data_IF_347397050810
#
_entry.id   IF_347397050810
#
_cell.length_a   1.000
_cell.length_b   1.000
_cell.length_c   1.000
_cell.angle_alpha   90.00
_cell.angle_beta   90.00
_cell.angle_gamma   90.00
#
_symmetry.space_group_name_H-M   'P 1'
#
loop_
_entity.id
_entity.type
_entity.pdbx_description
1 polymer ?
#
# COMPACT_ATOMS: atom_id res chain seq x y z
N UNK A 1 9.36 -9.12 21.20
CA UNK A 1 8.20 -8.61 21.94
C UNK A 1 6.96 -8.72 21.11
N UNK A 2 5.73 -9.07 20.84
CA UNK A 2 4.24 -9.17 20.19
C UNK A 2 3.80 -7.42 20.35
N UNK A 3 3.66 -6.91 19.24
CA UNK A 3 3.63 -5.74 18.88
C UNK A 3 2.31 -5.89 17.86
N UNK A 4 1.42 -4.85 17.96
CA UNK A 4 0.00 -4.37 17.72
C UNK A 4 0.95 -3.51 16.12
N UNK A 5 0.91 -4.15 14.88
CA UNK A 5 1.13 -3.50 13.52
C UNK A 5 0.22 -2.54 12.69
N UNK A 6 0.40 -2.29 11.54
CA UNK A 6 -0.17 -1.78 10.86
C UNK A 6 -0.88 -2.89 9.36
N UNK A 7 -0.21 -3.72 9.04
CA UNK A 7 -0.22 -4.47 8.39
C UNK A 7 0.80 -5.95 8.35
N UNK A 8 0.79 -7.00 8.05
CA UNK A 8 1.19 -7.96 7.64
C UNK A 8 1.46 -8.52 6.49
N UNK A 9 2.62 -9.28 6.12
CA UNK A 9 3.19 -9.69 4.59
C UNK A 9 2.09 -10.42 4.53
N UNK A 10 1.62 -10.83 3.22
CA UNK A 10 0.79 -11.68 2.50
C UNK A 10 2.02 -13.36 2.40
N UNK A 11 3.18 -13.39 2.59
CA UNK A 11 4.04 -14.71 3.08
C UNK A 11 3.81 -15.05 4.21
N UNK A 12 3.04 -14.55 5.62
CA UNK A 12 2.79 -15.69 6.32
C UNK A 12 1.99 -14.48 7.48
N UNK A 13 0.32 -14.87 6.60
CA UNK A 13 -0.74 -13.86 7.14
C UNK A 13 -1.41 -15.19 7.87
N UNK A 14 -1.66 -15.32 9.26
CA UNK A 14 -3.04 -16.00 10.35
C UNK A 14 -3.90 -15.24 10.41
N UNK A 15 -5.24 -15.59 9.70
CA UNK A 15 -6.37 -14.76 9.83
C UNK A 15 -7.76 -15.83 10.62
N UNK A 16 -8.09 -15.00 11.45
CA UNK A 16 -9.61 -15.63 11.49
C UNK A 16 -10.46 -15.90 10.66
N UNK A 17 -11.08 -16.76 10.47
CA UNK A 17 -12.03 -17.22 9.46
C UNK A 17 -13.15 -15.61 9.47
N UNK A 18 -13.74 -15.85 10.18
CA UNK A 18 -15.20 -15.14 10.27
C UNK A 18 -14.58 -13.88 10.02
N UNK A 19 -13.43 -13.24 10.64
CA UNK A 19 -13.07 -11.44 10.39
C UNK A 19 -12.64 -11.49 8.98
N UNK A 20 -12.00 -12.43 8.47
CA UNK A 20 -11.58 -12.78 7.06
C UNK A 20 -12.78 -12.62 6.22
N UNK A 21 -13.91 -13.07 6.57
CA UNK A 21 -14.94 -13.30 5.32
C UNK A 21 -15.88 -12.00 5.91
N UNK A 22 -16.01 -11.48 7.10
CA UNK A 22 -16.92 -10.43 7.75
C UNK A 22 -15.79 -9.34 6.76
N UNK A 23 -15.13 -9.08 6.26
CA UNK A 23 -14.64 -8.18 5.29
C UNK A 23 -14.34 -8.61 4.01
N UNK A 24 -14.78 -9.11 3.44
CA UNK A 24 -14.99 -9.50 2.10
C UNK A 24 -13.70 -10.04 1.70
N UNK A 25 -12.77 -10.68 2.80
CA UNK A 25 -11.60 -11.56 1.77
C UNK A 25 -10.53 -10.58 1.10
N UNK A 26 -9.80 -11.07 0.56
CA UNK A 26 -8.57 -10.20 -0.80
C UNK A 26 -9.77 -9.97 -1.93
N UNK A 27 -9.24 -8.77 -1.97
CA UNK A 27 -9.92 -8.23 -3.50
C UNK A 27 -9.33 -8.78 -4.39
N UNK A 28 -9.87 -9.12 -5.38
CA UNK A 28 -9.34 -9.92 -6.68
C UNK A 28 -8.66 -8.99 -7.40
N UNK A 29 -9.58 -7.62 -7.18
CA UNK A 29 -9.11 -6.56 -8.17
C UNK A 29 -7.29 -6.15 -8.44
N UNK A 30 -6.95 -6.57 -7.03
CA UNK A 30 -5.51 -6.18 -6.61
C UNK A 30 -4.56 -7.15 -7.97
N UNK A 31 -4.91 -8.53 -7.75
CA UNK A 31 -4.40 -9.45 -8.31
C UNK A 31 -3.49 -9.90 -7.53
N UNK A 32 -1.95 -9.35 -7.56
CA UNK A 32 -1.15 -8.99 -6.56
C UNK A 32 -0.29 -7.91 -6.07
N UNK A 33 0.38 -7.90 -4.79
CA UNK A 33 0.87 -6.61 -4.43
C UNK A 33 -0.03 -5.26 -3.55
N UNK A 34 -0.27 -5.40 -2.76
CA UNK A 34 -0.87 -4.21 -1.32
C UNK A 34 -2.54 -4.88 -1.24
N UNK A 35 -2.73 -5.97 -1.43
CA UNK A 35 -3.90 -6.70 -1.40
C UNK A 35 -4.07 -6.92 0.28
N UNK A 36 -2.94 -7.39 0.59
CA UNK A 36 -2.58 -7.67 2.23
C UNK A 36 -2.87 -6.55 2.90
N UNK A 37 -2.04 -5.61 2.40
CA UNK A 37 -2.25 -4.26 3.01
C UNK A 37 -3.75 -3.75 3.36
N UNK A 38 -4.51 -3.93 1.88
CA UNK A 38 -6.16 -3.69 1.94
C UNK A 38 -6.93 -4.49 2.68
N UNK A 39 -6.62 -5.30 3.25
CA UNK A 39 -7.18 -5.95 3.89
C UNK A 39 -6.54 -6.21 5.45
N UNK A 40 -5.62 -6.02 5.20
CA UNK A 40 -4.78 -5.67 7.07
C UNK A 40 -5.91 -4.22 7.16
N UNK A 41 -6.28 -3.29 6.42
CA UNK A 41 -6.78 -1.68 6.39
C UNK A 41 -7.98 -1.83 7.21
N UNK A 42 -8.70 -2.39 6.28
CA UNK A 42 -10.06 -2.83 5.80
C UNK A 42 -10.48 -4.05 7.86
N UNK A 43 -9.87 -4.35 8.23
CA UNK A 43 -9.66 -4.95 9.39
C UNK A 43 -9.48 -4.10 10.78
N UNK A 44 -8.47 -3.22 10.67
CA UNK A 44 -8.63 -1.95 11.66
C UNK A 44 -9.41 -1.10 11.54
N UNK A 45 -10.09 -1.45 10.54
CA UNK A 45 -11.49 -0.25 10.62
C UNK A 45 -12.52 -0.69 11.25
N UNK A 46 -12.65 -2.35 10.72
CA UNK A 46 -13.74 -3.08 11.88
C UNK A 46 -13.52 -3.08 13.05
N UNK A 47 -12.54 -2.81 14.04
CA UNK A 47 -12.03 -2.87 15.25
C UNK A 47 -11.03 -3.92 15.67
N UNK A 48 -10.91 -4.58 14.38
CA UNK A 48 -9.73 -5.93 14.85
C UNK A 48 -8.04 -5.31 14.55
N UNK A 49 -7.61 -6.08 15.27
CA UNK A 49 -6.09 -5.90 15.83
C UNK A 49 -5.67 -6.70 14.72
N UNK A 50 -4.38 -6.28 13.86
CA UNK A 50 -3.09 -7.04 13.33
C UNK A 50 -2.03 -6.94 14.29
N UNK A 51 -1.39 -7.81 14.35
CA UNK A 51 -0.30 -8.76 15.10
C UNK A 51 0.52 -9.46 14.91
N UNK A 52 1.87 -8.77 15.10
CA UNK A 52 3.01 -9.54 14.92
C UNK A 52 3.59 -10.15 16.13
N UNK A 53 3.85 -11.41 16.16
CA UNK A 53 4.73 -12.62 16.91
C UNK A 53 6.25 -13.04 16.79
N UNK A 54 7.13 -12.91 17.65
CA UNK A 54 8.47 -13.15 17.41
C UNK A 54 8.41 -14.50 17.16
N UNK A 55 7.80 -15.45 18.02
CA UNK A 55 7.70 -16.79 18.44
C UNK A 55 7.82 -17.89 17.10
N UNK A 56 7.19 -17.17 16.04
CA UNK A 56 6.94 -17.84 14.59
C UNK A 56 7.95 -17.33 13.62
N UNK A 57 9.16 -17.96 13.30
CA UNK A 57 9.64 -17.87 11.79
C UNK A 57 9.30 -18.41 10.79
N UNK A 58 9.05 -18.10 9.69
CA UNK A 58 9.37 -18.66 8.11
C UNK A 58 10.37 -18.15 7.52
N UNK A 59 10.35 -19.20 6.58
CA UNK A 59 11.55 -18.78 5.12
C UNK A 59 10.76 -18.63 3.98
N UNK A 60 10.88 -17.54 3.11
CA UNK A 60 10.07 -16.80 2.03
C UNK A 60 11.04 -16.84 1.13
N UNK A 61 11.01 -17.47 -0.28
CA UNK A 61 11.62 -17.19 -1.52
C UNK A 61 11.01 -15.74 -2.29
N UNK A 62 11.62 -14.91 -1.76
CA UNK A 62 11.04 -13.25 -2.60
C UNK A 62 11.31 -13.00 -4.07
N UNK A 63 10.16 -12.79 -4.54
CA UNK A 63 10.73 -12.66 -6.28
C UNK A 63 9.87 -14.02 -7.05
N UNK A 64 9.65 -15.06 -6.14
CA UNK A 64 9.28 -16.23 -6.79
C UNK A 64 7.95 -16.43 -7.65
N UNK A 65 7.36 -15.11 -7.62
CA UNK A 65 6.25 -14.90 -8.51
C UNK A 65 6.48 -13.81 -9.43
N UNK A 66 7.28 -12.71 -9.32
CA UNK A 66 7.45 -11.56 -10.37
C UNK A 66 8.82 -10.95 -9.83
N UNK A 67 9.86 -11.15 -11.16
CA UNK A 67 11.04 -10.70 -10.50
C UNK A 67 11.15 -8.97 -10.74
N UNK A 68 12.04 -8.83 -9.80
CA UNK A 68 12.47 -7.34 -9.49
C UNK A 68 12.61 -6.32 -10.99
N UNK A 69 12.40 -7.15 -12.14
CA UNK A 69 12.72 -6.25 -13.10
C UNK A 69 11.78 -6.50 -14.32
N UNK A 70 10.50 -7.01 -14.02
CA UNK A 70 9.22 -6.45 -13.96
C UNK A 70 8.13 -5.25 -14.65
N UNK A 71 8.17 -5.21 -15.53
CA UNK A 71 7.49 -3.94 -15.52
C UNK A 71 5.97 -4.36 -15.12
N UNK A 72 5.31 -5.59 -15.41
CA UNK A 72 4.06 -5.64 -14.61
C UNK A 72 4.03 -5.74 -13.27
N UNK A 73 5.57 -6.09 -12.70
CA UNK A 73 5.55 -5.72 -11.46
C UNK A 73 5.20 -4.04 -10.75
N UNK A 74 5.99 -3.17 -11.45
CA UNK A 74 6.05 -1.89 -11.39
C UNK A 74 4.47 -1.35 -11.65
N UNK A 75 3.71 -1.68 -13.09
CA UNK A 75 2.54 -1.41 -12.80
C UNK A 75 1.10 -1.49 -11.59
N UNK A 76 1.60 -2.92 -11.22
CA UNK A 76 0.64 -3.62 -10.32
C UNK A 76 1.00 -2.59 -8.83
N UNK A 77 1.82 -2.35 -8.36
CA UNK A 77 2.45 -0.96 -6.80
C UNK A 77 2.29 -0.08 -7.46
N UNK A 78 2.07 0.55 -8.76
CA UNK A 78 2.04 1.64 -8.35
C UNK A 78 0.07 1.87 -8.58
N UNK A 79 -0.27 1.01 -9.95
CA UNK A 79 -2.22 1.03 -9.75
C UNK A 79 -2.52 0.47 -8.05
N UNK A 80 -2.76 -0.28 -7.76
CA UNK A 80 -2.51 -0.61 -6.58
C UNK A 80 -2.16 -0.12 -5.32
N UNK A 81 -1.60 0.13 -4.96
CA UNK A 81 -1.36 1.91 -4.26
C UNK A 81 -2.40 2.78 -4.39
N UNK A 82 -2.49 3.51 -5.66
CA UNK A 82 -4.06 4.36 -5.58
C UNK A 82 -5.04 4.11 -5.12
N UNK A 83 -5.45 2.67 -5.55
CA UNK A 83 -6.52 1.72 -5.75
C UNK A 83 -6.96 1.85 -3.80
N UNK A 84 -5.48 1.13 -3.12
CA UNK A 84 -5.96 1.10 -1.78
C UNK A 84 -5.78 2.32 -1.06
N UNK A 85 -5.57 3.40 -1.15
CA UNK A 85 -5.45 4.64 -0.93
C UNK A 85 -6.92 4.79 -1.31
N UNK A 86 -7.35 5.02 -2.38
CA UNK A 86 -8.37 5.58 -3.01
C UNK A 86 -9.68 5.14 -1.96
N UNK A 87 -9.77 3.52 -1.67
CA UNK A 87 -10.62 2.58 -1.52
C UNK A 87 -10.43 2.22 0.63
N UNK A 88 -9.66 2.74 0.65
CA UNK A 88 -9.66 2.98 2.98
C UNK A 88 -9.61 3.95 2.95
N UNK A 89 -8.93 5.09 2.33
CA UNK A 89 -9.08 6.44 2.96
C UNK A 89 -10.17 7.61 3.24
N UNK A 90 -10.30 8.23 3.91
CA UNK A 90 -11.57 9.12 3.92
C UNK A 90 -11.62 9.94 2.57
N UNK A 91 -13.06 10.36 2.09
CA UNK A 91 -12.83 11.05 0.61
C UNK A 91 -12.05 12.00 0.66
N UNK A 92 -12.23 12.91 1.75
CA UNK A 92 -11.64 14.75 2.26
C UNK A 92 -10.13 14.31 1.80
N UNK A 93 -9.60 13.07 2.79
CA UNK A 93 -7.91 12.94 2.64
C UNK A 93 -7.51 12.04 0.99
N UNK A 94 -8.79 11.28 0.86
CA UNK A 94 -7.72 11.14 -1.00
C UNK A 94 -7.97 12.00 -1.94
N UNK A 95 -8.85 12.48 -2.05
CA UNK A 95 -9.02 13.98 -2.63
C UNK A 95 -7.67 15.00 -2.09
N UNK A 96 -7.20 14.73 -1.18
CA UNK A 96 -5.83 15.58 -1.29
C UNK A 96 -4.76 14.79 -1.13
N UNK A 97 -4.66 13.60 -0.75
CA UNK A 97 -3.42 12.64 -1.15
C UNK A 97 -3.11 12.41 -2.33
N UNK A 98 -4.40 11.65 -3.12
CA UNK A 98 -3.86 11.21 -4.32
C UNK A 98 -3.21 12.19 -5.52
N UNK A 99 -3.75 13.38 -5.63
CA UNK A 99 -2.67 14.11 -6.85
C UNK A 99 -1.25 14.28 -5.91
N UNK A 100 -1.36 14.28 -4.79
CA UNK A 100 0.30 14.48 -4.56
C UNK A 100 0.79 13.25 -4.65
N UNK A 101 0.68 11.86 -4.24
CA UNK A 101 1.25 10.77 -5.16
C UNK A 101 1.23 10.72 -6.33
N UNK A 102 0.29 11.06 -7.48
CA UNK A 102 0.53 10.88 -8.40
C UNK A 102 1.52 11.64 -9.17
N UNK A 103 1.42 13.11 -8.59
CA UNK A 103 2.83 13.73 -8.97
C UNK A 103 4.38 13.15 -8.56
N UNK A 104 4.60 12.45 -7.47
CA UNK A 104 5.65 11.93 -7.38
C UNK A 104 5.78 10.81 -7.98
N UNK A 105 4.59 9.91 -8.42
CA UNK A 105 4.63 8.87 -9.35
C UNK A 105 5.08 9.16 -10.87
N UNK A 106 4.85 10.82 -11.11
CA UNK A 106 5.29 11.14 -12.25
C UNK A 106 6.72 11.29 -12.24
N UNK A 107 7.14 11.70 -11.18
CA UNK A 107 8.40 12.21 -10.95
C UNK A 107 9.36 10.92 -11.28
N UNK A 108 8.99 9.19 -10.66
CA UNK A 108 9.34 8.02 -10.77
C UNK A 108 9.45 7.98 -12.18
N UNK A 109 8.49 8.34 -12.96
CA UNK A 109 8.76 8.26 -13.99
C UNK A 109 9.26 8.80 -15.40
N UNK A 110 9.73 9.81 -15.06
CA UNK A 110 10.58 10.98 -15.29
C UNK A 110 12.05 9.96 -15.23
N UNK A 111 12.49 9.78 -13.84
CA UNK A 111 13.54 8.96 -13.55
C UNK A 111 13.60 7.85 -14.39
N UNK A 112 12.95 7.20 -14.96
CA UNK A 112 12.80 6.03 -15.53
C UNK A 112 13.49 6.07 -16.70
N UNK A 113 12.78 7.31 -17.47
CA UNK A 113 13.03 7.37 -18.46
C UNK A 113 14.60 8.32 -18.79
N UNK A 114 14.82 9.08 -17.94
CA UNK A 114 16.31 9.26 -17.93
C UNK A 114 17.24 7.90 -17.53
N UNK A 115 17.01 7.22 -16.91
CA UNK A 115 17.63 5.71 -16.92
C UNK A 115 17.54 5.21 -18.25
N UNK A 116 16.53 5.38 -19.36
CA UNK A 116 16.24 4.36 -20.39
C UNK A 116 15.76 3.61 -20.64
N UNK A 117 14.91 3.30 -19.29
CA UNK A 117 14.02 2.40 -18.65
C UNK A 117 12.26 2.35 -19.13
N UNK A 118 12.35 3.33 -20.61
CA UNK A 118 10.73 3.64 -20.89
C UNK A 118 9.68 2.54 -20.73
N UNK A 119 10.31 1.76 -20.86
CA UNK A 119 8.53 0.24 -20.33
C UNK A 119 8.00 0.66 -18.92
N UNK A 120 9.15 1.04 -18.23
CA UNK A 120 8.53 1.48 -16.74
C UNK A 120 7.97 2.80 -16.60
N UNK A 121 7.99 3.63 -17.12
CA UNK A 121 7.58 4.96 -17.27
C UNK A 121 6.17 4.50 -17.94
N UNK A 122 6.75 3.91 -18.87
CA UNK A 122 4.79 3.55 -19.72
C UNK A 122 3.72 2.66 -18.60
N UNK A 123 4.72 1.50 -17.61
CA UNK A 123 4.21 0.58 -16.97
C UNK A 123 3.08 1.96 -15.75
N UNK A 124 4.06 3.11 -15.32
CA UNK A 124 3.37 4.17 -14.11
C UNK A 124 1.98 5.09 -14.99
N UNK A 125 2.73 4.80 -15.95
CA UNK A 125 1.25 5.60 -17.11
C UNK A 125 0.02 4.43 -17.24
N UNK A 126 0.04 3.43 -17.47
CA UNK A 126 -0.32 2.74 -17.74
C UNK A 126 -1.36 2.11 -16.11
N UNK A 127 -0.57 2.37 -15.24
CA UNK A 127 -1.36 2.24 -14.27
C UNK A 127 -1.95 3.21 -13.37
N UNK A 128 -1.83 4.36 -14.10
CA UNK A 128 -2.73 6.06 -13.34
C UNK A 128 -4.06 6.09 -14.42
N UNK A 129 -3.99 5.40 -15.57
CA UNK A 129 -5.23 5.06 -16.28
C UNK A 129 -5.64 3.92 -15.80
N UNK A 130 -5.15 3.24 -15.90
CA UNK A 130 -6.77 2.15 -15.34
C UNK A 130 -6.80 2.10 -13.90
N UNK A 131 -5.87 2.89 -13.00
CA UNK A 131 -6.78 3.40 -11.54
C UNK A 131 -7.83 4.49 -11.95
N UNK A 132 -7.84 5.17 -12.77
CA UNK A 132 -9.14 6.33 -13.22
C UNK A 132 -10.33 5.46 -13.58
N UNK A 133 -10.08 4.29 -14.06
CA UNK A 133 -11.24 3.13 -14.94
C UNK A 133 -11.83 2.14 -13.72
N UNK A 134 -10.83 1.80 -12.48
CA UNK A 134 -11.16 0.50 -12.02
C UNK A 134 -11.47 1.64 -10.29
N UNK A 135 -11.42 2.84 -10.15
CA UNK A 135 -11.73 3.29 -8.73
C UNK A 135 -13.30 3.53 -9.16
N UNK A 136 -14.08 3.63 -10.27
CA UNK A 136 -15.39 3.65 -10.30
C UNK A 136 -16.38 2.58 -9.39
N UNK A 137 -15.27 1.49 -9.15
CA UNK A 137 -15.74 0.17 -8.52
C UNK A 137 -15.94 0.25 -7.02
N UNK A 138 -14.82 1.36 -6.64
CA UNK A 138 -15.08 1.65 -4.94
C UNK A 138 -15.54 2.89 -4.68
N UNK A 139 -16.46 2.68 -3.42
CA UNK A 139 -16.86 4.18 -2.49
C UNK A 139 -15.83 4.36 -1.29
N UNK A 140 -15.20 5.41 -1.35
CA UNK A 140 -14.56 5.97 -0.38
C UNK A 140 -15.01 6.16 0.78
N UNK A 141 -14.80 5.48 2.11
CA UNK A 141 -15.57 5.98 3.51
C UNK A 141 -15.24 7.29 3.68
N UNK A 142 -16.73 7.77 4.50
CA UNK A 142 -17.02 9.40 4.45
C UNK A 142 -16.53 9.46 6.00
N UNK A 143 -16.21 8.52 6.57
CA UNK A 143 -15.58 8.90 8.20
C UNK A 143 -14.44 8.98 8.36
N UNK A 144 -13.47 9.65 8.94
CA UNK A 144 -12.38 8.64 9.34
C UNK A 144 -12.23 7.41 10.12
N UNK A 145 -11.68 6.54 9.57
CA UNK A 145 -11.66 5.18 10.26
C UNK A 145 -11.09 5.86 11.60
N UNK A 146 -11.52 4.75 12.92
CA UNK A 146 -10.46 4.39 14.21
C UNK A 146 -9.26 5.32 14.05
N UNK A 147 -8.74 6.41 14.76
CA UNK A 147 -7.99 6.37 14.64
C UNK A 147 -7.11 5.81 14.97
N UNK A 148 -6.14 5.32 13.84
CA UNK A 148 -5.09 4.18 13.68
C UNK A 148 -3.59 4.99 14.31
N UNK A 149 -4.06 4.29 15.51
CA UNK A 149 -2.27 4.69 16.32
C UNK A 149 -0.98 4.45 15.40
N UNK A 150 -1.23 3.56 14.60
CA UNK A 150 -0.23 2.63 13.95
C UNK A 150 0.24 3.47 12.65
N UNK A 151 -0.31 4.30 12.30
CA UNK A 151 0.10 4.98 10.79
C UNK A 151 0.93 6.46 11.14
N UNK A 152 2.08 6.70 10.77
CA UNK A 152 3.08 7.83 11.35
C UNK A 152 2.49 8.94 10.13
N UNK A 153 1.95 10.11 10.70
CA UNK A 153 1.32 11.29 10.27
C UNK A 153 2.13 11.95 9.39
N UNK A 154 3.41 12.15 9.34
CA UNK A 154 4.36 12.83 8.68
C UNK A 154 4.69 11.76 7.25
N UNK A 155 4.97 12.93 6.36
CA UNK A 155 6.02 11.97 4.98
C UNK A 155 7.26 10.95 5.12
N UNK A 156 6.99 9.97 5.35
CA UNK A 156 8.25 9.42 5.26
C UNK A 156 9.34 10.15 4.05
N UNK A 157 8.99 10.43 2.73
CA UNK A 157 10.03 11.13 1.89
C UNK A 157 10.35 12.12 2.09
N UNK A 158 9.28 12.92 2.72
CA UNK A 158 10.01 14.16 3.37
C UNK A 158 11.14 14.34 4.35
N UNK A 159 11.05 13.46 5.49
CA UNK A 159 11.68 12.91 6.41
C UNK A 159 12.77 12.40 5.94
N UNK A 160 12.90 11.86 4.93
CA UNK A 160 14.18 11.01 4.54
C UNK A 160 14.98 12.33 3.34
N UNK A 161 14.37 12.54 2.88
CA UNK A 161 15.17 13.03 1.50
C UNK A 161 15.85 14.93 2.07
N UNK A 162 14.21 15.51 2.91
CA UNK A 162 14.76 16.51 3.38
C UNK A 162 15.45 16.93 4.64
N UNK A 163 14.50 16.26 5.43
CA UNK A 163 15.33 16.12 7.15
C UNK A 163 16.46 15.52 7.63
N UNK A 164 16.68 14.72 6.76
CA UNK A 164 17.90 13.53 6.71
C UNK A 164 17.97 12.52 7.44
N UNK A 165 16.75 12.02 8.46
CA UNK A 165 16.56 11.13 8.53
C UNK A 165 16.54 9.77 8.08
N UNK A 166 17.38 8.94 8.49
CA UNK A 166 17.61 7.76 7.55
C UNK A 166 17.20 6.45 8.55
N UNK A 167 17.02 5.90 9.72
CA UNK A 167 16.24 5.56 10.73
C UNK A 167 15.40 5.15 10.92
N UNK A 168 14.54 4.38 11.43
CA UNK A 168 13.68 4.00 11.34
C UNK A 168 12.68 4.56 12.89
N UNK A 169 14.22 4.73 13.86
CA UNK A 169 14.81 5.56 15.26
C UNK A 169 14.32 6.74 15.10
N UNK A 170 14.62 7.10 14.02
CA UNK A 170 14.74 9.10 13.72
C UNK A 170 13.14 9.78 13.96
N UNK A 171 12.43 8.15 13.26
CA UNK A 171 10.80 9.18 13.15
C UNK A 171 10.35 9.05 14.44
N UNK A 172 9.88 10.02 14.87
CA UNK A 172 9.23 9.94 16.45
C UNK A 172 7.93 10.39 16.18
N UNK A 173 6.61 9.93 16.35
CA UNK A 173 5.51 10.30 16.73
C UNK A 173 4.84 11.91 16.90
#
# INVERSE_FOLDING_TARGET
TEASIFWASGACLFVRRDAYLQVGGLDERFFAHMEEIDLCWRWLRSGYEVRYTPNSTIYHLGGATLSTSNARKVYLNFRNNLLMLYKNLPRKQAKRLLPKRMLLDGLSAGMYLVKGKSRFAWAIYKAHRDFRKMKQHYTPPLAPPVQLSSVYPHSIVWQYFFLGKRHFSDLKP
#
